data_IF_601561214493
#
_entry.id   IF_601561214493
#
_cell.length_a   1.000
_cell.length_b   1.000
_cell.length_c   1.000
_cell.angle_alpha   90.00
_cell.angle_beta   90.00
_cell.angle_gamma   90.00
#
_symmetry.space_group_name_H-M   'P 1'
#
loop_
_entity.id
_entity.type
_entity.pdbx_description
1 polymer ?
#
# COMPACT_ATOMS: atom_id res chain seq x y z
N UNK A 1 -22.45 -2.34 5.18
CA UNK A 1 -23.05 -0.97 6.68
C UNK A 1 -22.14 -0.13 6.38
N UNK A 2 -22.04 1.42 6.60
CA UNK A 2 -21.11 2.29 6.55
C UNK A 2 -20.26 1.93 7.83
N UNK A 3 -18.83 2.32 7.84
CA UNK A 3 -18.24 2.04 9.20
C UNK A 3 -18.26 2.83 10.15
N UNK A 4 -18.20 2.43 11.60
CA UNK A 4 -18.42 3.47 13.07
C UNK A 4 -17.62 4.46 13.05
N UNK A 5 -16.42 4.41 12.26
CA UNK A 5 -15.71 5.86 12.30
C UNK A 5 -14.32 5.30 11.28
N UNK A 6 -13.82 6.91 10.85
CA UNK A 6 -12.96 7.49 10.27
C UNK A 6 -11.47 6.17 10.37
N UNK A 7 -10.86 6.29 8.86
CA UNK A 7 -9.47 5.51 9.22
C UNK A 7 -8.95 6.46 9.26
N UNK A 8 -7.94 6.69 9.88
CA UNK A 8 -6.82 7.39 10.18
C UNK A 8 -5.18 7.14 9.63
N UNK A 9 -4.54 8.20 10.06
CA UNK A 9 -2.94 7.23 9.87
C UNK A 9 -2.38 6.36 10.95
N UNK A 10 -1.69 5.22 10.71
CA UNK A 10 -1.49 4.97 11.67
C UNK A 10 -2.31 4.17 12.23
N UNK A 11 -3.53 3.48 11.91
CA UNK A 11 -4.30 2.76 12.61
C UNK A 11 -4.31 1.04 11.61
N UNK A 12 -4.60 0.37 12.46
CA UNK A 12 -4.09 -0.98 12.09
C UNK A 12 -5.53 -1.13 11.47
N UNK A 13 -5.71 -2.05 10.30
CA UNK A 13 -6.93 -1.86 9.50
C UNK A 13 -6.40 -3.83 8.92
N UNK A 14 -7.52 -4.34 9.21
CA UNK A 14 -7.95 -5.92 8.86
C UNK A 14 -8.76 -5.51 7.79
N UNK A 15 -8.27 -5.90 6.43
CA UNK A 15 -8.90 -6.20 5.27
C UNK A 15 -8.34 -7.17 4.80
N UNK A 16 -9.62 -7.90 2.80
CA UNK A 16 -8.94 -8.49 2.29
C UNK A 16 -8.34 -8.57 1.43
N UNK A 17 -6.97 -9.47 0.79
CA UNK A 17 -6.20 -9.05 -0.11
C UNK A 17 -6.24 -8.82 -1.25
N UNK A 18 -5.94 -7.61 -1.93
CA UNK A 18 -6.78 -7.70 -3.06
C UNK A 18 -6.01 -8.10 -4.52
N UNK A 19 -5.08 -8.54 -4.60
CA UNK A 19 -4.48 -9.38 -5.58
C UNK A 19 -4.36 -11.15 -5.01
N UNK A 20 -5.42 -11.73 -4.43
CA UNK A 20 -5.26 -13.07 -4.63
C UNK A 20 -4.84 -14.34 -5.43
N UNK A 21 -4.83 -13.89 -6.92
CA UNK A 21 -5.06 -15.18 -7.66
C UNK A 21 -3.74 -14.24 -8.54
N UNK A 22 -3.50 -13.09 -9.28
CA UNK A 22 -2.72 -12.29 -9.77
C UNK A 22 -2.16 -11.00 -9.12
N UNK A 23 -0.95 -10.49 -9.36
CA UNK A 23 -0.55 -8.98 -9.29
C UNK A 23 -1.02 -8.09 -10.03
N UNK A 24 -1.00 -8.48 -11.25
CA UNK A 24 -1.44 -7.59 -12.07
C UNK A 24 -3.27 -7.17 -12.24
N UNK A 25 -4.06 -7.87 -11.13
CA UNK A 25 -5.46 -7.92 -11.36
C UNK A 25 -5.91 -7.81 -9.95
N UNK A 26 -6.98 -7.04 -9.72
CA UNK A 26 -7.30 -6.80 -8.32
C UNK A 26 -8.75 -7.63 -8.25
N UNK A 27 -8.74 -8.56 -7.59
CA UNK A 27 -9.75 -9.67 -7.06
C UNK A 27 -9.78 -9.62 -5.92
N UNK A 28 -10.97 -10.63 -5.22
CA UNK A 28 -11.06 -11.13 -4.26
C UNK A 28 -11.14 -12.56 -3.32
N UNK A 29 -10.88 -12.82 -2.53
CA UNK A 29 -10.82 -13.68 -1.65
C UNK A 29 -11.40 -13.56 -0.53
N UNK A 30 -12.45 -14.20 0.31
CA UNK A 30 -13.13 -14.22 1.45
C UNK A 30 -12.24 -14.84 2.73
N UNK A 31 -11.88 -15.58 2.19
CA UNK A 31 -10.74 -16.61 3.44
C UNK A 31 -8.88 -15.60 3.13
N UNK A 32 -8.56 -14.85 2.65
CA UNK A 32 -7.22 -14.23 2.28
C UNK A 32 -7.58 -12.96 3.60
N UNK A 33 -7.18 -12.58 4.25
CA UNK A 33 -7.36 -11.78 5.43
C UNK A 33 -5.68 -11.07 5.59
N UNK A 34 -5.72 -9.87 5.55
CA UNK A 34 -4.40 -9.01 6.07
C UNK A 34 -4.59 -8.04 7.14
N UNK A 35 -3.48 -7.93 8.23
CA UNK A 35 -3.59 -6.80 8.88
C UNK A 35 -2.06 -6.05 8.50
N UNK A 36 -2.98 -4.50 8.64
CA UNK A 36 -1.45 -3.59 8.18
C UNK A 36 -1.96 -2.35 8.44
N UNK A 37 -0.89 -1.52 9.18
CA UNK A 37 -1.03 -0.23 9.26
C UNK A 37 -1.50 0.29 7.91
N UNK A 38 -1.97 1.72 8.25
CA UNK A 38 -2.75 2.47 7.88
C UNK A 38 -1.86 3.45 7.29
N UNK A 39 -0.67 4.22 6.27
CA UNK A 39 0.15 5.12 6.29
C UNK A 39 0.00 6.00 5.55
N UNK A 40 -1.05 5.70 4.69
CA UNK A 40 -1.32 7.39 3.72
C UNK A 40 -3.09 6.84 3.26
N UNK A 41 -3.72 8.52 3.31
CA UNK A 41 -5.46 8.37 3.24
C UNK A 41 -5.29 8.48 1.88
N UNK A 42 -6.64 8.19 1.21
CA UNK A 42 -7.08 9.03 0.77
C UNK A 42 -7.28 10.40 0.46
N UNK A 43 -6.38 11.43 -0.74
CA UNK A 43 -6.24 12.39 -0.96
C UNK A 43 -4.31 13.31 -0.68
N UNK A 44 -3.82 12.06 0.06
CA UNK A 44 -2.50 12.17 0.49
C UNK A 44 -1.60 12.02 -0.84
N UNK A 45 -0.38 12.51 -0.60
CA UNK A 45 0.69 12.25 -1.06
C UNK A 45 2.31 11.65 -0.08
N UNK A 46 2.22 10.31 -0.57
CA UNK A 46 3.09 9.75 0.14
C UNK A 46 4.42 9.83 -0.31
N UNK A 47 5.95 9.55 -0.17
CA UNK A 47 6.69 9.46 -0.22
C UNK A 47 7.50 8.73 0.59
N UNK A 48 8.71 8.08 0.28
CA UNK A 48 9.66 6.87 1.23
C UNK A 48 10.86 7.73 0.53
N UNK A 49 11.46 8.29 1.81
CA UNK A 49 12.67 8.87 1.82
C UNK A 49 14.07 8.22 2.46
N UNK A 50 14.61 7.63 2.18
CA UNK A 50 15.63 6.92 3.29
C UNK A 50 15.20 5.56 3.75
N UNK A 51 14.27 4.99 3.42
CA UNK A 51 13.17 4.05 4.01
C UNK A 51 12.22 4.40 5.11
N UNK A 52 11.84 5.25 4.96
CA UNK A 52 10.84 6.45 5.90
C UNK A 52 10.14 6.78 5.11
N UNK A 53 8.50 6.40 5.85
CA UNK A 53 7.55 7.08 5.57
C UNK A 53 6.78 8.53 5.73
N UNK A 54 6.64 9.33 4.90
CA UNK A 54 6.42 10.58 4.80
C UNK A 54 5.25 10.87 3.88
N UNK A 55 4.15 11.74 4.27
CA UNK A 55 3.05 12.26 3.91
C UNK A 55 2.67 13.63 3.82
N UNK A 56 2.76 14.13 2.75
CA UNK A 56 2.79 15.54 2.62
C UNK A 56 1.93 16.60 3.41
N UNK A 57 2.32 17.03 4.06
CA UNK A 57 1.64 18.01 5.41
C UNK A 57 1.36 17.61 6.83
N UNK A 58 1.73 16.11 6.66
CA UNK A 58 1.31 15.26 7.98
C UNK A 58 2.95 15.18 8.64
N UNK A 59 2.69 16.11 10.13
CA UNK A 59 3.57 16.03 10.75
C UNK A 59 4.12 14.86 11.64
N UNK A 60 3.22 14.05 11.84
CA UNK A 60 3.45 12.86 12.80
C UNK A 60 4.63 11.95 12.29
N UNK A 61 5.02 10.95 13.48
CA UNK A 61 5.46 9.73 12.37
C UNK A 61 4.46 9.17 11.61
N UNK A 62 4.93 8.08 10.84
CA UNK A 62 4.43 7.00 10.17
C UNK A 62 4.64 5.67 10.76
N UNK A 63 3.72 4.24 10.86
CA UNK A 63 4.38 3.23 10.84
C UNK A 63 5.52 2.99 11.53
N UNK A 64 6.35 1.59 12.28
CA UNK A 64 7.43 1.80 13.34
C UNK A 64 8.34 2.28 13.01
N UNK A 65 8.47 3.12 13.61
CA UNK A 65 9.85 3.74 12.87
C UNK A 65 10.66 2.71 13.40
N UNK A 66 11.27 2.40 14.56
CA UNK A 66 12.19 1.01 14.79
C UNK A 66 12.93 0.62 13.26
N UNK A 67 11.75 -0.22 13.01
CA UNK A 67 11.63 -0.93 12.25
C UNK A 67 12.42 -0.50 10.74
N UNK A 68 11.69 0.51 10.14
CA UNK A 68 12.10 1.37 9.18
C UNK A 68 13.82 2.01 9.63
N UNK A 69 14.26 2.25 10.58
CA UNK A 69 15.48 2.34 11.12
C UNK A 69 16.18 1.32 11.00
N UNK A 70 16.41 0.45 11.39
CA UNK A 70 16.24 -1.12 11.15
C UNK A 70 16.72 -1.48 9.79
N UNK A 71 15.62 -1.37 8.44
CA UNK A 71 15.64 -1.11 7.76
C UNK A 71 16.37 -0.40 6.59
N UNK A 72 17.01 0.84 7.01
CA UNK A 72 17.62 2.07 6.34
C UNK A 72 18.92 1.34 6.77
N UNK A 73 19.41 1.11 7.83
CA UNK A 73 20.69 0.47 8.43
C UNK A 73 21.10 -0.45 6.94
N UNK A 74 20.44 -1.60 6.93
CA UNK A 74 20.66 -2.45 6.01
C UNK A 74 20.66 -1.81 5.13
N UNK A 75 20.15 -1.00 3.95
CA UNK A 75 20.26 0.02 3.17
C UNK A 75 21.41 0.79 3.02
N UNK A 76 21.91 1.24 4.14
CA UNK A 76 23.39 1.93 4.42
C UNK A 76 24.01 1.30 3.88
N UNK A 77 24.06 -0.61 3.48
CA UNK A 77 25.18 -1.00 2.95
C UNK A 77 25.22 -1.62 1.80
N UNK A 78 26.23 -1.84 0.75
CA UNK A 78 26.19 -2.40 -0.38
C UNK A 78 25.63 -4.21 -0.14
N UNK A 79 26.38 -4.40 0.91
CA UNK A 79 25.63 -6.20 1.09
C UNK A 79 24.13 -6.51 1.54
N UNK A 80 23.45 -5.19 2.25
CA UNK A 80 22.42 -5.45 2.36
C UNK A 80 21.74 -5.26 1.27
N UNK A 81 21.98 -4.18 0.51
CA UNK A 81 20.95 -3.94 -1.09
C UNK A 81 20.79 -5.34 -1.91
N UNK A 82 22.26 -5.70 -1.99
CA UNK A 82 22.35 -7.07 -3.04
C UNK A 82 21.74 -8.24 -2.37
N UNK A 83 21.53 -8.39 -1.19
CA UNK A 83 20.54 -8.85 0.42
C UNK A 83 19.52 -9.13 0.08
N UNK A 84 18.94 -7.57 -0.24
CA UNK A 84 17.31 -7.20 -0.20
C UNK A 84 17.12 -7.76 -1.92
N UNK A 85 18.14 -7.50 -3.19
CA UNK A 85 17.60 -7.57 -4.37
C UNK A 85 17.40 -9.17 -4.47
N UNK A 86 18.34 -10.49 -4.05
CA UNK A 86 18.25 -11.37 -3.84
C UNK A 86 17.16 -12.09 -3.09
N UNK A 87 16.58 -11.34 -2.21
CA UNK A 87 15.20 -11.67 -1.92
C UNK A 87 14.36 -11.02 -2.47
N UNK A 88 14.28 -10.54 -3.31
CA UNK A 88 13.33 -9.89 -4.33
C UNK A 88 12.10 -9.09 -3.34
N UNK A 89 13.26 -8.17 -2.33
CA UNK A 89 12.23 -6.81 -1.76
C UNK A 89 13.12 -5.59 -1.78
N UNK A 90 13.73 -5.46 -2.46
CA UNK A 90 14.45 -4.36 -2.59
C UNK A 90 13.49 -3.17 -3.88
N UNK A 91 12.84 -3.71 -4.55
CA UNK A 91 12.38 -2.87 -5.72
C UNK A 91 10.98 -3.01 -5.63
N UNK A 92 10.00 -1.93 -5.55
CA UNK A 92 9.09 -1.52 -5.10
C UNK A 92 7.83 -1.31 -6.36
N UNK A 93 6.95 -1.43 -6.18
CA UNK A 93 5.35 -1.19 -7.37
C UNK A 93 5.85 0.42 -7.58
N UNK A 94 5.80 0.38 -8.99
CA UNK A 94 4.95 -0.30 -9.95
C UNK A 94 5.50 -0.94 -10.61
N UNK A 95 7.15 -1.45 -10.25
CA UNK A 95 8.36 -2.19 -10.98
C UNK A 95 8.60 -1.65 -12.12
N UNK A 96 8.49 -0.31 -12.45
CA UNK A 96 8.67 0.14 -13.98
C UNK A 96 9.96 0.62 -13.90
N UNK A 97 10.18 1.13 -14.98
CA UNK A 97 12.06 1.03 -15.24
C UNK A 97 12.10 2.92 -15.29
N UNK A 98 11.37 3.52 -15.20
CA UNK A 98 11.16 5.12 -15.80
C UNK A 98 11.27 5.21 -14.19
N UNK A 99 10.50 4.80 -13.15
CA UNK A 99 9.97 5.55 -11.81
C UNK A 99 11.05 5.11 -11.14
N UNK A 100 11.71 3.59 -11.63
CA UNK A 100 12.63 3.02 -10.72
C UNK A 100 12.83 3.15 -9.34
N UNK A 101 11.53 2.82 -8.88
CA UNK A 101 11.06 2.63 -7.27
C UNK A 101 11.49 1.84 -6.56
N UNK A 102 12.12 1.84 -5.20
CA UNK A 102 12.02 0.50 -4.46
C UNK A 102 11.98 1.35 -2.82
N UNK A 103 12.51 0.53 -2.23
CA UNK A 103 11.92 0.29 -0.57
C UNK A 103 12.70 1.64 -0.07
N UNK A 104 13.93 2.10 -0.55
CA UNK A 104 14.77 3.28 0.03
C UNK A 104 14.02 4.37 -0.31
N UNK A 105 13.65 4.99 -1.63
CA UNK A 105 13.32 5.98 -2.60
C UNK A 105 11.61 5.59 -3.21
N UNK A 106 10.72 5.94 -2.84
CA UNK A 106 9.43 6.09 -3.88
C UNK A 106 8.94 7.23 -3.28
N UNK A 107 8.17 7.32 -4.60
CA UNK A 107 7.40 8.37 -4.62
C UNK A 107 7.87 9.79 -5.22
N UNK A 108 6.88 10.62 -5.34
CA UNK A 108 5.61 11.20 -4.70
C UNK A 108 4.55 10.30 -5.58
N UNK A 109 4.00 9.41 -4.50
CA UNK A 109 2.68 8.65 -4.87
C UNK A 109 1.49 9.25 -4.53
N UNK A 110 0.54 9.86 -5.55
CA UNK A 110 -1.12 10.33 -4.93
C UNK A 110 -1.89 9.31 -4.54
N UNK A 111 -2.60 9.34 -3.43
CA UNK A 111 -3.22 8.67 -3.04
C UNK A 111 -5.19 8.84 -3.73
N UNK A 112 -5.02 8.10 -4.56
CA UNK A 112 -6.46 8.06 -4.70
C UNK A 112 -7.50 8.58 -4.10
N UNK A 113 -8.67 9.73 -3.77
CA UNK A 113 -9.84 9.68 -3.71
C UNK A 113 -10.84 9.62 -4.64
N UNK A 114 -11.95 9.05 -3.65
CA UNK A 114 -13.27 9.11 -4.54
C UNK A 114 -13.20 10.84 -5.14
N UNK A 115 -13.92 11.29 -6.72
CA UNK A 115 -14.20 12.43 -7.38
C UNK A 115 -12.57 13.08 -7.67
N UNK A 116 -11.45 12.76 -7.64
CA UNK A 116 -10.34 12.93 -7.72
C UNK A 116 -9.94 12.56 -9.41
N UNK A 117 -9.66 13.92 -9.95
CA UNK A 117 -9.28 13.22 -11.72
C UNK A 117 -7.92 13.46 -11.77
N UNK A 118 -6.88 12.66 -12.37
CA UNK A 118 -6.00 12.23 -13.07
C UNK A 118 -5.84 12.77 -15.05
N UNK A 119 -5.18 13.47 -15.22
CA UNK A 119 -4.28 12.96 -16.37
C UNK A 119 -3.65 12.03 -16.63
N UNK A 120 -4.34 11.70 -17.73
CA UNK A 120 -4.00 10.22 -18.14
C UNK A 120 -2.51 10.59 -19.17
N UNK A 121 -1.19 9.89 -18.47
CA UNK A 121 0.55 10.52 -19.66
C UNK A 121 0.81 8.86 -18.96
N UNK A 122 2.11 8.68 -19.68
CA UNK A 122 2.96 7.50 -19.07
C UNK A 122 2.63 7.03 -17.92
N UNK A 123 3.02 7.54 -16.84
CA UNK A 123 3.48 7.96 -15.48
C UNK A 123 2.40 7.44 -14.53
N UNK A 124 1.17 8.13 -14.72
CA UNK A 124 0.23 8.10 -13.93
C UNK A 124 -0.56 6.65 -14.73
N UNK A 125 -0.57 6.37 -15.76
CA UNK A 125 -1.54 4.85 -16.73
C UNK A 125 -0.39 3.85 -15.81
N UNK A 126 1.38 4.34 -15.37
CA UNK A 126 1.98 2.73 -14.85
C UNK A 126 1.30 2.75 -13.44
N UNK A 127 1.22 3.88 -12.64
CA UNK A 127 0.40 4.11 -11.33
C UNK A 127 -0.83 3.33 -10.86
N UNK A 128 -1.72 3.54 -12.34
CA UNK A 128 -3.11 3.77 -11.29
C UNK A 128 -3.71 2.41 -12.45
N UNK A 129 -3.31 2.06 -13.59
CA UNK A 129 -3.55 1.22 -14.91
C UNK A 129 -4.54 0.11 -14.11
N UNK A 130 -4.04 -0.81 -12.73
CA UNK A 130 -4.93 -1.21 -11.92
C UNK A 130 -5.97 -1.21 -11.59
N UNK A 131 -5.83 0.15 -11.26
CA UNK A 131 -7.40 0.52 -9.88
C UNK A 131 -8.17 0.98 -11.55
N UNK A 132 -8.01 1.88 -12.40
CA UNK A 132 -8.60 2.33 -13.46
C UNK A 132 -9.68 0.70 -14.02
N UNK A 133 -8.80 0.05 -14.75
CA UNK A 133 -9.74 -1.33 -15.12
C UNK A 133 -10.14 -2.11 -14.02
N UNK A 134 -10.14 -2.00 -12.67
CA UNK A 134 -11.11 -2.40 -12.10
C UNK A 134 -12.11 -1.55 -11.47
N UNK A 135 -11.89 -0.88 -11.80
CA UNK A 135 -13.29 -0.06 -11.18
C UNK A 135 -14.48 0.32 -12.34
N UNK A 136 -13.56 0.05 -13.48
CA UNK A 136 -14.09 0.19 -14.60
C UNK A 136 -15.38 -1.27 -15.54
N UNK A 137 -14.25 -2.29 -15.23
CA UNK A 137 -14.42 -3.60 -15.56
C UNK A 137 -13.92 -3.54 -17.09
N UNK A 138 -12.99 -2.72 -17.18
CA UNK A 138 -12.48 -2.62 -18.88
C UNK A 138 -10.88 -2.27 -18.87
N UNK A 139 -10.76 -3.25 -20.16
CA UNK A 139 -8.69 -2.84 -20.13
C UNK A 139 -8.64 -1.32 -20.56
N UNK A 140 -7.65 -0.76 -20.04
CA UNK A 140 -7.07 0.08 -20.82
C UNK A 140 -6.27 -0.05 -21.69
N UNK A 141 -6.09 0.51 -22.75
CA UNK A 141 -5.07 0.41 -23.65
C UNK A 141 -4.29 1.64 -24.36
N UNK A 142 -2.78 1.62 -24.78
CA UNK A 142 -2.54 2.67 -25.41
C UNK A 142 -2.26 2.11 -27.18
N UNK A 143 -2.58 2.84 -28.20
CA UNK A 143 -3.13 3.19 -28.90
C UNK A 143 -2.52 4.78 -30.21
N UNK A 144 -1.50 4.71 -30.01
CA UNK A 144 -0.90 5.62 -31.12
C UNK A 144 -0.84 6.93 -30.16
N UNK A 145 -0.15 6.80 -29.32
CA UNK A 145 -0.18 8.03 -28.20
C UNK A 145 -1.05 8.70 -27.45
N UNK A 146 -2.75 7.69 -27.63
CA UNK A 146 -4.07 8.25 -26.99
C UNK A 146 -4.29 6.45 -25.99
N UNK A 147 -5.10 6.96 -24.80
CA UNK A 147 -5.63 5.94 -24.28
C UNK A 147 -6.94 5.54 -24.23
N UNK A 148 -7.06 4.28 -24.51
CA UNK A 148 -8.74 4.09 -24.28
C UNK A 148 -9.02 3.18 -23.88
N UNK A 149 -10.24 3.14 -23.20
CA UNK A 149 -11.09 2.55 -21.83
C UNK A 149 -12.51 1.92 -22.21
N UNK A 150 -12.36 0.71 -22.54
CA UNK A 150 -13.59 -0.05 -23.14
C UNK A 150 -13.64 0.48 -24.35
N UNK A 151 -12.62 0.80 -24.93
CA UNK A 151 -12.57 1.09 -26.63
C UNK A 151 -12.58 2.73 -26.71
N UNK A 152 -13.41 3.94 -25.95
CA UNK A 152 -13.89 4.91 -25.90
C UNK A 152 -11.96 5.86 -25.63
N UNK A 153 -11.68 7.06 -26.38
CA UNK A 153 -10.85 7.22 -25.98
C UNK A 153 -10.72 7.80 -24.75
N UNK A 154 -9.80 7.93 -23.97
CA UNK A 154 -9.99 9.31 -22.88
C UNK A 154 -8.63 10.00 -22.48
N UNK A 155 -8.73 10.90 -22.43
CA UNK A 155 -7.49 12.12 -21.63
C UNK A 155 -7.23 12.16 -20.52
N UNK A 156 -8.60 12.03 -19.59
CA UNK A 156 -8.53 11.92 -17.74
C UNK A 156 -9.40 10.71 -17.22
N UNK A 157 -9.00 10.65 -15.70
CA UNK A 157 -10.12 9.58 -15.46
C UNK A 157 -10.15 10.23 -13.94
N UNK A 158 -11.46 10.05 -13.66
CA UNK A 158 -12.06 10.58 -12.34
C UNK A 158 -12.36 8.90 -11.45
N UNK A 159 -11.44 9.06 -10.74
CA UNK A 159 -11.60 7.85 -9.75
C UNK A 159 -13.44 8.10 -8.47
N UNK A 160 -13.48 6.43 -8.95
CA UNK A 160 -14.73 6.59 -8.45
C UNK A 160 -14.83 5.94 -6.81
N UNK A 161 -13.55 5.27 -6.65
CA UNK A 161 -13.16 4.56 -5.22
C UNK A 161 -12.52 5.65 -4.14
N UNK A 162 -12.18 5.18 -2.98
CA UNK A 162 -11.21 5.39 -2.27
C UNK A 162 -9.99 4.44 -2.13
N UNK A 163 -8.84 5.09 -2.08
CA UNK A 163 -7.79 3.82 -1.74
C UNK A 163 -6.54 4.95 -0.62
N UNK A 164 -5.94 3.38 0.08
CA UNK A 164 -5.37 3.71 1.10
C UNK A 164 -4.19 3.03 1.14
N UNK A 165 -2.59 3.73 1.63
CA UNK A 165 -1.50 2.69 1.13
C UNK A 165 -1.27 2.11 2.60
N UNK A 166 -0.89 0.93 2.76
CA UNK A 166 -0.79 -0.19 3.93
C UNK A 166 0.36 -0.59 3.84
N UNK A 167 0.93 -0.18 4.92
CA UNK A 167 2.77 -0.45 6.04
C UNK A 167 2.72 -1.55 6.52
N UNK A 168 3.27 -2.80 6.55
CA UNK A 168 3.47 -3.69 7.64
C UNK A 168 4.45 -3.06 8.82
N UNK A 169 4.37 -3.41 10.45
CA UNK A 169 4.89 -2.84 11.08
C UNK A 169 6.74 -3.32 11.25
N UNK A 170 6.97 -4.50 10.77
CA UNK A 170 7.97 -5.22 10.45
C UNK A 170 8.09 -5.00 8.89
N UNK A 171 9.02 -3.77 8.78
CA UNK A 171 9.30 -3.02 7.34
C UNK A 171 10.51 -4.15 6.76
N UNK A 172 10.97 -4.35 7.56
CA UNK A 172 12.16 -5.58 6.66
C UNK A 172 12.07 -6.65 6.23
N UNK A 173 10.66 -7.49 6.64
CA UNK A 173 9.62 -8.43 6.24
C UNK A 173 8.32 -8.41 6.04
N UNK A 174 7.89 -7.67 5.46
CA UNK A 174 6.31 -7.34 5.39
C UNK A 174 5.79 -6.98 3.41
N UNK A 175 4.94 -8.04 2.89
CA UNK A 175 4.46 -8.13 1.64
C UNK A 175 3.32 -6.95 1.73
N UNK A 176 3.29 -5.58 1.26
CA UNK A 176 2.36 -4.47 1.93
C UNK A 176 2.40 -3.45 0.67
N UNK A 177 1.72 -2.25 0.41
CA UNK A 177 1.49 -1.11 -0.31
C UNK A 177 2.84 -1.04 -1.40
N UNK A 178 3.97 -1.13 -0.53
CA UNK A 178 5.30 -1.50 -1.38
C UNK A 178 5.77 -1.70 -2.10
N UNK A 179 4.46 -3.21 -2.30
CA UNK A 179 4.97 -4.13 -3.54
C UNK A 179 3.59 -4.05 -4.27
N UNK A 180 2.82 -4.09 -3.63
CA UNK A 180 1.13 -4.63 -4.38
C UNK A 180 0.07 -3.44 -4.87
N UNK A 181 0.79 -1.94 -4.12
CA UNK A 181 0.17 -1.45 -4.33
C UNK A 181 -1.03 -0.81 -3.56
N UNK A 182 -2.40 -0.33 -3.98
CA UNK A 182 -3.09 0.37 -3.65
C UNK A 182 -4.28 -0.34 -2.44
N UNK A 183 -4.83 0.24 -2.03
CA UNK A 183 -5.62 -0.72 -0.95
C UNK A 183 -7.27 -0.05 -1.72
N UNK A 184 -8.49 -0.62 -1.93
CA UNK A 184 -9.30 -0.03 -2.31
C UNK A 184 -9.97 -0.21 -0.99
N UNK A 185 -10.68 1.11 -0.50
CA UNK A 185 -11.94 0.91 0.90
C UNK A 185 -12.62 -0.58 0.53
N UNK A 186 -12.97 -0.51 -0.16
CA UNK A 186 -14.16 -1.92 -0.65
C UNK A 186 -13.44 -3.21 0.36
N UNK A 187 -12.78 -3.33 0.28
CA UNK A 187 -11.63 -4.72 0.78
C UNK A 187 -11.64 -4.51 2.47
N UNK A 188 -11.48 -3.06 2.86
CA UNK A 188 -11.28 -2.79 4.60
C UNK A 188 -12.47 -3.75 5.13
N UNK A 189 -12.46 -4.25 5.82
CA UNK A 189 -13.00 -5.26 7.14
C UNK A 189 -13.45 -4.46 8.30
N UNK A 190 -12.27 -3.75 9.17
CA UNK A 190 -12.51 -2.89 9.93
C UNK A 190 -11.19 -2.58 10.48
N UNK A 191 -11.12 -1.60 11.44
CA UNK A 191 -9.79 -1.17 12.35
C UNK A 191 -9.95 -2.60 13.69
N UNK A 192 -8.51 -2.83 13.64
CA UNK A 192 -8.39 -3.24 14.73
C UNK A 192 -7.88 -2.11 16.23
N UNK A 193 -8.67 -2.78 17.46
CA UNK A 193 -9.04 -1.59 18.52
C UNK A 193 -8.02 -1.98 19.75
N UNK A 194 -8.17 -3.72 19.85
CA UNK A 194 -7.38 -3.98 20.96
C UNK A 194 -6.56 -5.45 20.46
N UNK A 195 -5.51 -5.59 20.94
CA UNK A 195 -5.38 -6.88 20.72
C UNK A 195 -6.34 -8.57 21.78
N UNK A 196 -7.11 -9.13 21.89
CA UNK A 196 -7.49 -9.94 22.35
C UNK A 196 -6.57 -11.24 22.67
N UNK A 197 -5.55 -11.78 21.90
CA UNK A 197 -4.75 -12.49 22.06
C UNK A 197 -3.37 -12.44 22.18
N UNK A 198 -2.71 -12.74 22.09
CA UNK A 198 -0.92 -12.59 21.82
C UNK A 198 -0.48 -14.00 22.63
N UNK A 199 -0.10 -14.59 21.63
CA UNK A 199 0.99 -16.76 21.95
C UNK A 199 2.44 -15.65 21.04
N UNK A 200 3.41 -16.37 21.88
CA UNK A 200 4.51 -16.58 21.40
C UNK A 200 4.79 -17.31 20.67
N UNK A 201 5.17 -17.52 19.75
CA UNK A 201 5.03 -18.54 18.61
C UNK A 201 6.84 -19.39 19.27
N UNK A 202 7.75 -19.40 19.34
CA UNK A 202 8.83 -20.02 19.93
C UNK A 202 8.50 -20.70 21.05
N UNK A 203 7.63 -20.21 22.21
CA UNK A 203 7.19 -20.77 23.56
C UNK A 203 5.90 -21.41 23.46
N UNK A 204 5.23 -20.90 22.95
CA UNK A 204 3.73 -21.48 22.90
C UNK A 204 2.80 -20.75 24.05
N UNK A 205 3.36 -20.23 24.56
CA UNK A 205 3.04 -19.07 25.93
C UNK A 205 2.00 -17.61 25.74
N UNK A 206 0.94 -17.43 26.35
CA UNK A 206 0.63 -16.45 26.43
C UNK A 206 1.27 -15.58 26.90
N UNK A 207 1.49 -13.96 26.05
CA UNK A 207 1.76 -12.85 25.99
C UNK A 207 0.94 -11.92 27.07
N UNK A 208 0.49 -12.34 28.26
CA UNK A 208 -0.69 -11.44 29.04
C UNK A 208 -0.59 -10.05 29.47
N UNK A 209 0.87 -9.75 29.04
CA UNK A 209 0.78 -8.09 28.85
C UNK A 209 0.75 -7.44 27.96
N UNK A 210 0.28 -7.95 26.73
CA UNK A 210 -0.03 -7.59 25.60
C UNK A 210 -1.76 -7.46 25.30
N UNK A 211 -2.17 -8.38 26.23
CA UNK A 211 -4.14 -8.93 26.14
C UNK A 211 -4.23 -7.68 26.28
N UNK A 212 -5.63 -6.79 25.99
CA UNK A 212 -6.01 -5.24 25.77
C UNK A 212 -5.84 -4.40 25.98
N UNK A 213 -4.14 -4.43 25.37
CA UNK A 213 -3.23 -3.13 24.84
C UNK A 213 -4.27 -3.02 24.01
N UNK A 214 -4.44 -1.11 23.73
CA UNK A 214 -4.99 -0.70 22.53
C UNK A 214 -3.89 -0.64 21.36
N UNK A 215 -4.16 -0.21 20.67
CA UNK A 215 -3.23 -0.69 19.03
C UNK A 215 -3.35 0.69 18.47
N UNK A 216 -2.37 1.42 18.57
CA UNK A 216 -2.75 3.07 18.40
C UNK A 216 -0.66 3.36 17.51
#
# INVERSE_FOLDING_TARGET
MPGTSDILHNDVVIFNFPYPERWDSIGFDVMLYYAKRCIALPGDTLEIKNGHYRVSGYGGSLGNIESQDELARIMSTEQGVQWLIKQNCYYAYPFDSLLNWNIKELGPLYIPRAGDQIHLEHSSVVLYRQLIEWEQGAKLTEQKGCYQLGGNEITNYTFQKNYYFMGGDKTENSRDSRYWGLLPEEYIVGKVWRIWKSIDKSTGTTRWERIWKKIG
#
